data_IF_209826641837
#
_entry.id   IF_209826641837
#
_cell.length_a   1.000
_cell.length_b   1.000
_cell.length_c   1.000
_cell.angle_alpha   90.00
_cell.angle_beta   90.00
_cell.angle_gamma   90.00
#
_symmetry.space_group_name_H-M   'P 1'
#
loop_
_entity.id
_entity.type
_entity.pdbx_description
1 polymer ?
#
# COMPACT_ATOMS: atom_id res chain seq x y z
N UNK A 1 26.38 18.93 6.80
CA UNK A 1 26.02 17.57 7.58
C UNK A 1 24.60 17.32 6.97
N UNK A 2 24.56 15.55 6.57
CA UNK A 2 23.79 15.14 5.83
C UNK A 2 22.44 15.37 6.88
N UNK A 3 21.10 15.54 6.63
CA UNK A 3 19.85 15.43 7.23
C UNK A 3 19.35 14.13 7.45
N UNK A 4 19.25 13.85 8.85
CA UNK A 4 18.40 12.78 9.10
C UNK A 4 17.17 12.66 9.03
N UNK A 5 16.92 11.59 7.84
CA UNK A 5 15.81 10.63 7.57
C UNK A 5 14.57 9.85 8.00
N UNK A 6 13.80 10.10 8.89
CA UNK A 6 13.13 8.53 9.41
C UNK A 6 12.03 7.81 8.22
N UNK A 7 12.43 6.79 8.13
CA UNK A 7 11.16 6.63 6.74
C UNK A 7 10.32 5.92 7.97
N UNK A 8 9.25 5.60 8.12
CA UNK A 8 8.51 4.56 8.67
C UNK A 8 6.96 3.95 7.84
N UNK A 9 7.10 3.05 7.73
CA UNK A 9 6.09 2.31 6.95
C UNK A 9 6.46 0.72 6.60
N UNK A 10 5.35 0.41 5.55
CA UNK A 10 5.66 -1.45 5.40
C UNK A 10 6.34 -2.32 4.58
N UNK A 11 7.85 -1.53 4.79
CA UNK A 11 8.45 -1.91 3.25
C UNK A 11 8.88 -3.00 3.19
N UNK A 12 8.74 -3.84 4.54
CA UNK A 12 8.85 -5.33 4.65
C UNK A 12 7.96 -6.10 4.41
N UNK A 13 6.85 -5.69 4.14
CA UNK A 13 5.77 -6.57 3.44
C UNK A 13 5.07 -6.51 2.33
N UNK A 14 4.47 -7.54 1.83
CA UNK A 14 3.88 -7.80 0.35
C UNK A 14 2.73 -7.34 0.11
N UNK A 15 2.67 -5.55 0.12
CA UNK A 15 1.58 -5.00 0.03
C UNK A 15 1.67 -3.77 -0.94
N UNK A 16 0.60 -2.93 -1.57
CA UNK A 16 0.28 -1.67 -1.62
C UNK A 16 1.84 -0.87 -1.31
N UNK A 17 1.30 -0.82 0.06
CA UNK A 17 1.75 0.07 1.08
C UNK A 17 3.03 -0.18 1.07
N UNK A 18 3.70 -1.41 1.34
CA UNK A 18 4.93 -1.68 1.56
C UNK A 18 5.87 -1.65 0.24
N UNK A 19 5.44 -1.99 -1.18
CA UNK A 19 6.22 -1.47 -2.05
C UNK A 19 5.97 -0.39 -2.39
N UNK A 20 4.76 0.92 -2.10
CA UNK A 20 5.49 2.81 -1.93
C UNK A 20 6.68 2.63 -1.22
N UNK A 21 6.38 1.92 -0.12
CA UNK A 21 7.89 2.05 1.18
C UNK A 21 8.96 2.02 0.31
N UNK A 22 9.18 0.93 -0.06
CA UNK A 22 10.35 0.58 -0.92
C UNK A 22 10.99 1.59 -1.85
N UNK A 23 9.74 2.27 -2.67
CA UNK A 23 9.76 2.87 -3.82
C UNK A 23 10.57 4.57 -3.18
N UNK A 24 10.19 4.85 -2.16
CA UNK A 24 10.39 6.05 -1.21
C UNK A 24 12.33 5.75 -0.51
N UNK A 25 12.24 4.27 -0.30
CA UNK A 25 13.49 4.23 0.49
C UNK A 25 14.18 4.20 -0.77
N UNK A 26 14.21 3.58 -2.07
CA UNK A 26 15.03 3.32 -3.36
C UNK A 26 15.25 4.83 -4.05
N UNK A 27 14.28 6.08 -3.68
CA UNK A 27 14.73 7.22 -4.14
C UNK A 27 15.59 7.85 -3.10
N UNK A 28 15.38 7.68 -1.89
CA UNK A 28 16.28 8.17 -0.79
C UNK A 28 17.49 8.20 -0.89
N UNK A 29 17.77 6.63 -1.25
CA UNK A 29 19.18 5.75 -1.51
C UNK A 29 19.70 6.05 -2.43
N UNK A 30 19.30 6.79 -3.55
CA UNK A 30 19.95 7.52 -4.90
C UNK A 30 20.19 8.82 -4.37
N UNK A 31 20.22 9.52 -3.28
CA UNK A 31 20.59 11.03 -2.74
C UNK A 31 21.07 10.64 -1.31
N UNK A 32 21.50 9.39 -1.26
CA UNK A 32 22.00 9.46 0.50
C UNK A 32 23.58 10.67 0.51
N UNK A 33 23.94 11.04 -0.45
CA UNK A 33 24.79 12.07 -0.56
C UNK A 33 24.09 13.99 0.45
N UNK A 34 23.01 13.38 0.33
CA UNK A 34 22.25 14.68 1.31
C UNK A 34 21.80 14.26 2.23
N UNK A 35 20.97 13.14 2.58
CA UNK A 35 20.47 12.44 3.89
C UNK A 35 21.01 11.34 4.20
N UNK A 36 21.21 11.05 5.51
CA UNK A 36 21.17 9.92 6.53
C UNK A 36 19.80 9.26 6.73
N UNK A 37 20.02 8.09 6.28
CA UNK A 37 18.10 7.12 6.05
C UNK A 37 18.46 6.60 7.21
N UNK A 38 17.06 6.67 8.07
CA UNK A 38 16.83 5.46 8.75
C UNK A 38 15.44 4.94 8.24
N UNK A 39 15.25 3.85 8.67
CA UNK A 39 14.07 2.97 8.58
C UNK A 39 13.00 2.51 9.14
N UNK A 40 12.45 2.87 10.20
CA UNK A 40 11.23 1.77 11.01
C UNK A 40 9.63 1.06 10.25
N UNK A 41 10.43 0.12 9.92
CA UNK A 41 9.18 -0.95 9.43
C UNK A 41 8.19 -1.24 10.34
N UNK A 42 7.24 -0.95 9.55
CA UNK A 42 5.61 -1.29 10.50
C UNK A 42 5.17 -2.43 9.90
N UNK A 43 4.03 -3.44 10.57
CA UNK A 43 2.95 -4.44 10.24
C UNK A 43 2.40 -3.50 9.50
N UNK A 44 1.16 -4.12 8.10
CA UNK A 44 0.52 -4.18 7.35
C UNK A 44 -0.36 -5.01 7.04
N UNK A 45 -1.42 -4.74 8.19
CA UNK A 45 -2.79 -5.92 8.27
C UNK A 45 -1.85 -7.73 8.37
N UNK A 46 -3.09 -8.61 7.14
CA UNK A 46 -2.61 -10.08 7.25
C UNK A 46 -1.91 -10.20 6.09
N UNK A 47 -0.93 -9.45 5.50
CA UNK A 47 0.22 -9.67 4.62
C UNK A 47 1.34 -10.55 4.82
N UNK A 48 1.71 -11.38 3.80
CA UNK A 48 3.45 -11.58 3.74
C UNK A 48 4.14 -10.70 3.68
N UNK A 49 5.81 -11.06 4.29
CA UNK A 49 6.51 -10.61 4.43
C UNK A 49 7.52 -10.82 2.99
N UNK A 50 8.57 -9.42 2.98
CA UNK A 50 9.74 -9.80 1.70
C UNK A 50 10.45 -11.25 2.58
N UNK A 51 11.02 -12.32 2.26
CA UNK A 51 11.52 -13.31 3.05
C UNK A 51 12.89 -12.97 1.91
N UNK A 52 13.25 -12.28 1.10
CA UNK A 52 14.25 -12.80 -0.54
C UNK A 52 15.38 -12.23 0.70
N UNK A 53 16.44 -12.42 0.22
CA UNK A 53 17.58 -11.99 0.95
C UNK A 53 18.27 -11.56 -0.03
N UNK A 54 18.26 -10.65 -0.79
CA UNK A 54 18.55 -9.67 -2.07
C UNK A 54 19.32 -8.84 -1.21
N UNK A 55 19.71 -7.76 -1.55
CA UNK A 55 20.66 -6.56 -2.04
C UNK A 55 19.90 -5.43 -1.14
N UNK A 56 18.65 -5.54 -1.29
CA UNK A 56 17.97 -4.55 -0.88
C UNK A 56 17.49 -4.69 0.50
N UNK A 57 17.37 -6.15 0.43
CA UNK A 57 16.50 -6.22 1.79
C UNK A 57 18.07 -6.03 2.86
N UNK A 58 19.03 -6.66 2.50
CA UNK A 58 20.16 -6.36 3.26
C UNK A 58 20.80 -5.19 3.84
N UNK A 59 20.11 -4.12 2.83
CA UNK A 59 20.13 -2.78 2.99
C UNK A 59 19.18 -2.61 3.76
N UNK A 60 18.27 -2.75 4.16
CA UNK A 60 16.71 -2.53 4.96
C UNK A 60 17.21 -2.75 6.30
N UNK A 61 17.72 -4.19 6.38
CA UNK A 61 18.31 -4.55 7.22
C UNK A 61 19.13 -3.55 8.18
N UNK A 62 19.89 -3.59 7.72
CA UNK A 62 20.98 -2.24 8.23
C UNK A 62 20.87 -1.10 8.45
N UNK A 63 19.53 -0.46 8.00
CA UNK A 63 19.01 0.78 8.37
C UNK A 63 17.93 0.47 9.60
N UNK A 64 17.32 -0.69 9.48
CA UNK A 64 16.93 -0.94 10.87
C UNK A 64 17.36 -1.25 12.09
N UNK A 65 18.30 -1.72 12.19
CA UNK A 65 19.80 -1.78 13.05
C UNK A 65 20.12 -0.40 13.28
N UNK A 66 20.72 0.42 12.30
CA UNK A 66 20.99 1.52 12.41
C UNK A 66 20.04 2.59 13.64
N UNK A 67 18.57 2.17 13.31
CA UNK A 67 17.55 3.26 13.49
C UNK A 67 17.38 3.04 15.44
N UNK A 68 17.37 1.24 15.31
CA UNK A 68 17.17 1.09 16.74
C UNK A 68 18.50 1.21 17.56
N UNK A 69 19.49 1.83 17.28
CA UNK A 69 20.45 2.43 17.99
C UNK A 69 20.54 3.06 18.02
N UNK A 70 20.09 4.49 17.18
CA UNK A 70 19.72 6.04 17.09
C UNK A 70 18.96 6.09 18.29
N UNK A 71 17.34 5.43 18.26
CA UNK A 71 16.83 5.50 18.98
C UNK A 71 17.50 5.20 20.55
N UNK A 72 17.92 4.06 20.93
CA UNK A 72 18.61 3.90 22.07
C UNK A 72 19.53 5.40 22.72
N UNK A 73 20.12 5.75 21.72
CA UNK A 73 20.49 6.80 22.43
C UNK A 73 20.46 8.00 22.05
N UNK A 74 18.75 8.20 21.81
CA UNK A 74 18.07 9.60 22.52
C UNK A 74 17.75 10.15 20.91
N UNK A 75 18.44 9.78 20.20
CA UNK A 75 18.24 10.46 18.48
C UNK A 75 17.24 11.28 18.11
N UNK A 76 17.41 12.08 17.48
CA UNK A 76 16.60 12.82 17.07
C UNK A 76 16.58 13.41 15.24
N UNK A 77 15.05 13.23 14.64
CA UNK A 77 15.21 13.32 12.83
C UNK A 77 15.15 15.03 12.60
N UNK A 78 15.31 15.05 11.53
CA UNK A 78 15.59 16.21 10.60
C UNK A 78 13.83 16.03 10.43
N UNK A 79 13.43 15.11 9.38
CA UNK A 79 12.55 14.64 8.80
C UNK A 79 12.00 13.60 9.07
N UNK A 80 10.54 12.97 9.08
CA UNK A 80 9.80 12.17 8.70
C UNK A 80 9.53 11.79 7.46
N UNK A 81 9.33 10.29 7.05
CA UNK A 81 8.34 10.05 5.70
C UNK A 81 7.62 8.94 6.00
N UNK A 82 6.41 9.29 6.14
CA UNK A 82 5.52 8.27 7.06
C UNK A 82 4.79 7.49 5.94
N UNK A 83 4.75 6.58 5.79
CA UNK A 83 4.73 6.01 4.19
C UNK A 83 3.08 4.55 4.70
N UNK A 84 2.17 5.49 4.88
CA UNK A 84 1.11 5.09 5.68
C UNK A 84 -0.32 5.51 5.25
N UNK A 85 -1.47 5.25 5.94
CA UNK A 85 -2.61 6.27 5.81
C UNK A 85 -2.68 7.05 7.02
N UNK A 86 -3.32 7.95 6.52
CA UNK A 86 -3.25 9.19 7.19
C UNK A 86 -3.37 9.04 9.07
N UNK A 87 -4.54 8.59 9.10
CA UNK A 87 -4.54 8.50 10.49
C UNK A 87 -3.62 7.43 11.58
N UNK A 88 -2.40 7.15 11.10
CA UNK A 88 -1.29 6.37 11.56
C UNK A 88 -0.14 7.16 11.36
N UNK A 89 -0.07 8.29 11.28
CA UNK A 89 0.45 9.23 11.26
C UNK A 89 0.80 9.81 12.62
N UNK A 90 2.34 10.24 12.87
CA UNK A 90 2.84 10.68 14.00
C UNK A 90 3.48 12.18 14.05
N UNK A 91 3.63 13.02 15.38
CA UNK A 91 4.78 13.39 15.33
C UNK A 91 6.39 13.08 15.28
N UNK A 92 7.36 12.55 14.57
CA UNK A 92 8.24 11.20 15.02
C UNK A 92 9.47 12.46 14.51
N UNK A 93 9.44 13.56 13.99
CA UNK A 93 10.76 14.67 13.43
C UNK A 93 10.75 16.29 13.73
N UNK A 94 11.65 16.80 13.79
CA UNK A 94 11.14 18.48 13.35
C UNK A 94 9.99 18.84 11.85
N UNK A 95 10.49 17.96 11.10
CA UNK A 95 9.54 18.10 9.79
C UNK A 95 8.80 16.69 9.80
N UNK A 96 7.66 16.61 9.55
CA UNK A 96 6.63 15.22 9.51
C UNK A 96 5.82 15.41 8.00
N UNK A 97 6.29 14.36 7.24
CA UNK A 97 5.43 14.05 5.73
C UNK A 97 4.54 12.81 5.68
N UNK A 98 3.76 13.24 5.59
CA UNK A 98 2.69 11.89 5.21
C UNK A 98 2.42 11.45 3.87
N UNK A 99 3.27 10.49 3.33
CA UNK A 99 2.98 9.67 2.23
C UNK A 99 1.61 8.47 1.91
N UNK A 100 0.94 9.19 1.40
CA UNK A 100 -0.44 8.15 0.89
C UNK A 100 -0.78 7.65 -0.11
N UNK A 101 -1.40 6.65 -0.50
CA UNK A 101 -1.98 6.39 -1.33
C UNK A 101 -3.36 7.10 -2.12
N UNK A 102 -3.95 7.83 -0.86
CA UNK A 102 -5.29 7.82 -0.89
C UNK A 102 -6.25 7.08 -0.85
N UNK A 103 -7.32 7.42 -1.32
CA UNK A 103 -8.90 7.24 -1.21
C UNK A 103 -9.22 6.90 -2.61
N UNK A 104 -10.22 5.84 -2.46
CA UNK A 104 -10.74 5.63 -4.15
C UNK A 104 -12.38 6.91 -4.13
N UNK A 105 -12.47 7.53 -3.02
CA UNK A 105 -13.49 8.06 -2.55
C UNK A 105 -13.83 9.25 -2.89
N UNK A 106 -15.04 10.11 -2.81
CA UNK A 106 -14.85 11.95 -2.81
C UNK A 106 -14.61 12.45 -1.75
N UNK A 107 -14.67 12.10 -1.07
CA UNK A 107 -14.14 12.36 0.80
C UNK A 107 -13.22 11.72 1.18
N UNK A 108 -12.15 12.26 2.01
CA UNK A 108 -11.86 11.91 3.27
C UNK A 108 -12.45 11.84 4.29
N UNK A 109 -12.18 10.98 5.76
CA UNK A 109 -12.99 10.97 6.45
C UNK A 109 -12.48 11.84 7.58
N UNK A 110 -13.21 12.62 8.47
CA UNK A 110 -12.96 13.28 9.45
C UNK A 110 -11.20 13.34 9.83
N UNK A 111 -11.11 11.97 10.43
CA UNK A 111 -9.66 11.28 11.25
C UNK A 111 -8.75 11.57 10.07
N UNK A 112 -8.93 11.62 9.31
CA UNK A 112 -7.53 11.66 8.36
C UNK A 112 -7.58 12.85 7.90
N UNK A 113 -8.81 13.70 8.02
CA UNK A 113 -8.43 15.48 7.76
C UNK A 113 -7.62 16.03 9.02
N UNK A 114 -8.19 15.77 10.26
CA UNK A 114 -7.07 15.99 11.56
C UNK A 114 -5.96 15.50 11.35
N UNK A 115 -5.72 14.63 11.21
CA UNK A 115 -4.01 13.79 10.82
C UNK A 115 -3.53 14.78 9.71
N UNK A 116 -4.17 14.62 8.35
CA UNK A 116 -3.54 15.57 7.60
C UNK A 116 -3.10 17.24 8.20
N UNK A 117 -3.78 17.44 8.78
CA UNK A 117 -3.37 19.01 9.25
C UNK A 117 -2.53 18.62 10.61
N UNK A 118 -2.18 17.76 10.95
CA UNK A 118 -1.08 17.56 11.96
C UNK A 118 0.54 17.37 11.40
N UNK A 119 0.73 16.97 10.01
CA UNK A 119 2.02 17.09 9.38
C UNK A 119 1.99 18.06 8.50
N UNK A 120 3.66 18.23 7.89
CA UNK A 120 3.85 19.70 7.29
C UNK A 120 3.83 19.38 5.90
N UNK A 121 3.63 18.25 5.56
CA UNK A 121 3.48 17.85 4.18
C UNK A 121 2.70 16.74 4.19
N UNK A 122 1.86 16.70 2.81
CA UNK A 122 1.64 15.24 2.16
C UNK A 122 1.84 15.32 1.07
N UNK A 123 2.20 13.79 0.72
CA UNK A 123 2.46 13.43 -0.63
C UNK A 123 1.62 12.22 -1.39
N UNK A 124 0.31 12.43 -2.39
CA UNK A 124 -0.03 11.13 -2.69
C UNK A 124 -0.42 11.36 -4.01
N UNK A 125 -0.12 9.68 -4.30
CA UNK A 125 0.35 9.09 -5.63
C UNK A 125 -0.56 9.61 -6.96
N UNK A 126 -1.68 10.61 -6.70
CA UNK A 126 -2.56 11.25 -7.63
C UNK A 126 -3.31 12.58 -7.60
N UNK A 127 -3.58 12.78 -9.29
CA UNK A 127 -4.25 14.19 -8.99
C UNK A 127 -5.81 14.01 -8.01
N UNK A 128 -6.34 13.05 -8.34
CA UNK A 128 -7.87 12.71 -7.81
C UNK A 128 -7.60 12.58 -6.26
N UNK A 129 -6.54 11.90 -5.49
CA UNK A 129 -6.34 12.03 -4.02
C UNK A 129 -5.97 12.98 -3.65
N UNK A 130 -5.12 14.09 -4.44
CA UNK A 130 -4.99 15.68 -3.81
C UNK A 130 -6.21 16.01 -4.03
N UNK A 131 -6.90 16.37 -4.79
CA UNK A 131 -8.56 16.80 -4.75
C UNK A 131 -9.11 16.11 -3.89
N UNK A 132 -9.36 15.05 -3.16
CA UNK A 132 -10.33 14.52 -2.88
C UNK A 132 -10.06 15.10 -1.24
N UNK A 133 -8.64 15.21 -0.99
CA UNK A 133 -8.53 16.04 0.16
C UNK A 133 -8.62 17.61 0.39
N UNK A 134 -8.38 18.02 -0.62
CA UNK A 134 -8.71 19.35 -1.21
C UNK A 134 -10.47 20.01 -0.91
N UNK A 135 -10.81 19.34 -1.44
CA UNK A 135 -12.32 19.13 -1.70
C UNK A 135 -13.30 18.66 -0.22
N UNK A 136 -12.33 18.59 0.33
CA UNK A 136 -13.50 17.65 1.94
C UNK A 136 -13.60 18.29 2.64
N UNK A 137 -14.49 19.08 3.10
CA UNK A 137 -14.92 20.24 3.53
C UNK A 137 -16.15 19.86 4.88
N UNK A 138 -15.56 20.23 6.26
CA UNK A 138 -16.94 19.56 7.22
C UNK A 138 -17.02 20.87 7.87
N UNK A 139 -18.56 20.79 8.62
CA UNK A 139 -18.34 21.78 9.68
C UNK A 139 -17.91 21.13 11.18
N UNK A 140 -17.10 21.99 11.32
CA UNK A 140 -16.75 21.94 13.19
C UNK A 140 -17.17 22.49 14.26
N UNK A 141 -17.08 22.59 15.03
CA UNK A 141 -17.68 23.60 16.26
C UNK A 141 -16.42 24.20 17.17
N UNK A 142 -15.65 25.19 17.54
CA UNK A 142 -15.34 25.30 18.78
C UNK A 142 -15.95 25.32 19.84
N UNK A 143 -15.35 24.42 20.75
CA UNK A 143 -16.00 23.81 22.23
C UNK A 143 -15.73 24.66 23.20
N UNK A 144 -15.01 25.91 22.83
CA UNK A 144 -14.73 26.75 23.83
C UNK A 144 -16.01 27.89 23.59
N UNK A 145 -16.03 28.49 22.15
CA UNK A 145 -16.75 29.61 21.81
C UNK A 145 -18.12 28.99 20.97
N UNK A 146 -18.48 27.86 20.76
CA UNK A 146 -19.29 27.56 20.36
C UNK A 146 -19.97 27.68 18.58
N UNK A 147 -18.79 28.66 18.04
CA UNK A 147 -18.78 28.95 16.80
C UNK A 147 -18.34 27.87 16.23
N UNK A 148 -19.33 27.56 15.10
CA UNK A 148 -19.14 26.77 13.56
C UNK A 148 -18.29 27.73 12.96
N UNK A 149 -17.56 26.42 12.23
CA UNK A 149 -15.95 26.75 11.18
C UNK A 149 -15.83 25.78 10.32
N UNK A 150 -15.78 26.01 8.80
CA UNK A 150 -15.39 24.61 7.73
C UNK A 150 -13.90 24.47 8.01
N UNK A 151 -14.11 23.40 8.30
CA UNK A 151 -12.34 22.73 8.55
C UNK A 151 -11.98 21.65 7.74
N UNK A 152 -11.39 21.98 6.57
CA UNK A 152 -10.61 21.51 5.58
C UNK A 152 -9.18 21.32 5.33
N UNK A 153 -8.49 20.75 4.78
CA UNK A 153 -6.90 20.08 4.92
C UNK A 153 -5.92 21.62 4.14
N UNK A 154 -5.51 22.07 5.45
CA UNK A 154 -4.17 23.35 5.14
C UNK A 154 -3.67 23.07 4.96
N UNK A 155 -2.65 21.59 5.38
CA UNK A 155 -1.45 21.70 4.95
C UNK A 155 -1.35 21.20 3.59
N UNK A 156 0.07 21.38 3.00
CA UNK A 156 0.12 21.77 1.96
C UNK A 156 0.53 20.09 1.10
N UNK A 157 -0.09 19.83 -0.06
CA UNK A 157 -0.26 18.82 -0.97
C UNK A 157 0.23 18.44 -2.14
N UNK A 158 1.39 17.40 -2.35
CA UNK A 158 2.19 17.47 -3.59
C UNK A 158 1.34 15.84 -3.98
N UNK A 159 1.75 15.83 -5.69
CA UNK A 159 1.55 14.85 -6.48
C UNK A 159 2.67 14.39 -7.08
N UNK A 160 2.96 12.94 -6.29
CA UNK A 160 4.11 12.05 -6.62
C UNK A 160 3.52 10.58 -7.06
N UNK A 161 3.05 10.61 -8.72
CA UNK A 161 2.89 9.37 -9.04
C UNK A 161 3.57 8.08 -8.53
N UNK A 162 2.84 7.22 -8.79
CA UNK A 162 3.32 6.02 -8.67
C UNK A 162 4.35 5.05 -9.53
N UNK A 163 5.68 4.65 -8.99
CA UNK A 163 6.38 4.36 -9.75
C UNK A 163 6.27 2.92 -10.63
N UNK A 164 7.04 2.27 -12.01
CA UNK A 164 6.67 1.71 -12.48
C UNK A 164 7.70 1.11 -12.23
N UNK A 165 8.13 -0.34 -12.05
CA UNK A 165 9.68 -0.69 -12.02
C UNK A 165 9.28 -2.08 -13.69
N UNK A 166 10.65 -1.67 -14.54
CA UNK A 166 10.90 -2.17 -15.68
C UNK A 166 11.35 -3.39 -15.32
N UNK A 167 10.54 -4.29 -15.32
CA UNK A 167 10.41 -5.91 -15.85
C UNK A 167 10.69 -7.02 -17.01
N UNK A 168 11.83 -7.55 -17.36
CA UNK A 168 11.88 -8.01 -18.60
C UNK A 168 11.21 -9.33 -18.63
N UNK A 169 10.23 -9.79 -19.28
CA UNK A 169 9.46 -10.44 -19.44
C UNK A 169 9.62 -11.89 -18.92
N UNK A 170 9.97 -12.64 -18.51
CA UNK A 170 10.34 -13.87 -18.38
C UNK A 170 9.07 -14.97 -18.99
N UNK A 171 9.76 -16.16 -19.85
CA UNK A 171 8.78 -17.36 -19.92
C UNK A 171 8.80 -18.04 -19.04
N UNK A 172 7.08 -17.97 -19.37
CA UNK A 172 6.65 -18.64 -17.81
C UNK A 172 5.71 -19.72 -18.97
N UNK A 173 5.89 -20.95 -18.58
CA UNK A 173 6.25 -22.57 -18.96
C UNK A 173 4.45 -22.80 -18.61
N UNK A 174 3.33 -21.92 -18.96
CA UNK A 174 2.01 -22.36 -18.39
C UNK A 174 1.42 -23.22 -19.75
N UNK A 175 0.83 -24.65 -19.04
CA UNK A 175 0.06 -25.34 -20.29
C UNK A 175 -1.22 -24.92 -20.16
N UNK A 176 -0.95 -23.51 -20.83
CA UNK A 176 -2.45 -22.85 -21.54
C UNK A 176 -3.11 -23.76 -22.77
N UNK A 177 -4.24 -24.17 -22.45
CA UNK A 177 -5.69 -25.11 -23.39
C UNK A 177 -6.10 -24.35 -24.42
N UNK A 178 -6.30 -23.21 -23.70
CA UNK A 178 -7.13 -21.86 -24.73
C UNK A 178 -6.61 -20.82 -25.18
N UNK A 179 -7.47 -20.78 -26.02
CA UNK A 179 -7.01 -19.57 -27.49
C UNK A 179 -6.48 -17.90 -26.59
N UNK A 180 -7.33 -17.70 -25.94
CA UNK A 180 -6.94 -16.71 -24.85
C UNK A 180 -7.41 -16.54 -23.81
N UNK A 181 -7.09 -16.21 -22.62
CA UNK A 181 -6.73 -16.39 -21.43
C UNK A 181 -6.73 -14.71 -20.77
N UNK A 182 -7.78 -14.39 -19.71
CA UNK A 182 -8.12 -13.59 -18.74
C UNK A 182 -6.52 -13.54 -17.92
N UNK A 183 -6.05 -12.61 -16.93
CA UNK A 183 -5.64 -12.80 -15.83
C UNK A 183 -6.49 -12.10 -14.73
N UNK A 184 -6.40 -12.86 -13.62
CA UNK A 184 -6.92 -11.99 -12.31
C UNK A 184 -5.60 -12.00 -11.31
N UNK A 185 -5.44 -11.06 -11.13
CA UNK A 185 -3.98 -10.95 -9.99
C UNK A 185 -4.77 -10.17 -8.75
N UNK A 186 -5.20 -11.02 -7.26
CA UNK A 186 -5.68 -10.66 -6.38
C UNK A 186 -5.87 -11.47 -5.00
N UNK A 187 -5.59 -10.57 -3.76
CA UNK A 187 -5.80 -11.21 -2.71
C UNK A 187 -7.24 -11.40 -2.45
N UNK A 188 -7.43 -12.59 -1.66
CA UNK A 188 -8.89 -12.75 -1.81
C UNK A 188 -9.84 -12.21 -0.65
N UNK A 189 -10.35 -11.41 -0.89
CA UNK A 189 -11.03 -10.56 -0.06
C UNK A 189 -12.53 -9.86 -0.65
N UNK A 190 -13.59 -9.05 -0.38
CA UNK A 190 -14.52 -9.05 -0.33
C UNK A 190 -14.91 -8.01 -1.14
N UNK A 191 -14.02 -6.85 -0.99
CA UNK A 191 -13.60 -5.69 -1.62
C UNK A 191 -12.85 -6.08 -3.33
N UNK A 192 -12.60 -7.41 -3.59
CA UNK A 192 -11.67 -7.60 -4.73
C UNK A 192 -12.30 -8.77 -5.72
N UNK A 193 -13.97 -9.08 -4.56
CA UNK A 193 -14.93 -9.91 -5.25
C UNK A 193 -14.65 -10.78 -6.34
N UNK A 194 -13.52 -11.87 -6.18
CA UNK A 194 -13.34 -12.65 -6.82
C UNK A 194 -14.46 -13.72 -7.14
N UNK A 195 -14.75 -14.17 -5.99
CA UNK A 195 -16.11 -15.60 -6.04
C UNK A 195 -17.14 -14.99 -7.43
N UNK A 196 -17.67 -13.67 -7.44
CA UNK A 196 -18.33 -12.87 -8.08
C UNK A 196 -17.61 -12.83 -9.98
N UNK A 197 -16.45 -13.06 -9.67
CA UNK A 197 -15.51 -12.74 -10.89
C UNK A 197 -15.40 -13.79 -11.31
N UNK A 198 -15.38 -15.18 -11.02
CA UNK A 198 -15.36 -15.96 -11.35
C UNK A 198 -16.70 -17.14 -11.75
N UNK A 199 -17.73 -16.88 -10.92
CA UNK A 199 -18.90 -17.10 -11.59
C UNK A 199 -19.20 -16.11 -13.00
N UNK A 200 -19.45 -15.43 -12.58
CA UNK A 200 -19.44 -14.13 -13.92
C UNK A 200 -18.72 -14.98 -15.35
N UNK A 201 -17.29 -15.12 -15.05
CA UNK A 201 -16.62 -15.79 -16.07
C UNK A 201 -17.15 -16.68 -16.55
N UNK A 202 -17.65 -17.85 -15.80
CA UNK A 202 -18.15 -19.07 -15.95
C UNK A 202 -19.21 -19.16 -16.84
N UNK A 203 -20.08 -18.22 -16.38
CA UNK A 203 -21.76 -17.69 -16.61
C UNK A 203 -21.16 -17.01 -18.01
N UNK A 204 -20.77 -16.46 -18.47
CA UNK A 204 -19.89 -15.45 -19.74
C UNK A 204 -19.41 -16.65 -20.98
N UNK A 205 -18.34 -17.57 -20.22
CA UNK A 205 -17.95 -17.85 -21.19
C UNK A 205 -17.62 -19.62 -21.45
N UNK A 206 -18.45 -20.64 -20.79
CA UNK A 206 -18.28 -21.68 -20.09
C UNK A 206 -18.65 -22.80 -21.61
N UNK A 207 -18.86 -21.96 -22.31
CA UNK A 207 -19.17 -22.87 -24.08
C UNK A 207 -17.91 -21.93 -25.13
N UNK A 208 -17.20 -21.73 -25.05
CA UNK A 208 -16.43 -21.02 -25.63
C UNK A 208 -14.69 -21.08 -25.21
N UNK A 209 -13.50 -21.22 -25.70
CA UNK A 209 -12.11 -21.69 -26.13
C UNK A 209 -11.60 -20.30 -25.33
N UNK A 210 -11.94 -19.78 -23.81
CA UNK A 210 -11.63 -19.04 -23.42
C UNK A 210 -11.39 -19.24 -22.28
N UNK A 211 -9.86 -19.38 -21.51
CA UNK A 211 -9.69 -19.54 -20.16
C UNK A 211 -9.19 -18.43 -19.40
N UNK A 212 -8.65 -18.76 -18.02
CA UNK A 212 -8.47 -17.30 -16.63
C UNK A 212 -7.61 -18.26 -15.95
N UNK A 213 -6.50 -17.22 -15.83
CA UNK A 213 -5.15 -17.59 -15.00
C UNK A 213 -5.78 -16.77 -13.92
N UNK A 214 -5.09 -17.56 -12.54
CA UNK A 214 -5.72 -16.65 -11.09
C UNK A 214 -4.69 -16.89 -10.45
N UNK A 215 -4.34 -16.01 -10.03
CA UNK A 215 -2.96 -15.72 -9.38
C UNK A 215 -3.78 -15.22 -7.92
N UNK A 216 -4.07 -16.17 -7.08
CA UNK A 216 -4.61 -15.57 -5.61
C UNK A 216 -4.14 -15.95 -4.33
N UNK A 217 -4.24 -15.02 -3.37
CA UNK A 217 -3.54 -15.29 -1.98
C UNK A 217 -5.06 -14.87 -0.97
N UNK A 218 -4.73 -15.85 -0.01
CA UNK A 218 -5.93 -15.08 1.59
C UNK A 218 -4.64 -14.12 2.42
N UNK A 219 -3.97 -14.26 2.89
CA UNK A 219 -3.10 -13.95 3.50
C UNK A 219 -1.52 -13.99 3.51
N UNK A 220 -0.90 -14.77 3.80
CA UNK A 220 0.68 -14.72 3.79
C UNK A 220 1.20 -15.63 2.92
N UNK A 221 0.36 -16.38 2.06
CA UNK A 221 0.79 -17.19 0.79
C UNK A 221 1.32 -18.24 0.88
N UNK A 222 1.15 -18.73 2.42
CA UNK A 222 1.64 -20.41 2.85
C UNK A 222 1.35 -21.29 2.01
N UNK A 223 1.70 -23.00 2.43
CA UNK A 223 0.87 -23.99 2.12
C UNK A 223 -0.28 -23.93 2.26
N UNK A 224 -0.85 -23.29 3.87
CA UNK A 224 -1.90 -23.99 3.76
C UNK A 224 -2.94 -23.12 3.08
N UNK A 225 -2.46 -21.66 3.03
CA UNK A 225 -3.27 -20.73 2.25
C UNK A 225 -3.96 -21.01 1.01
N UNK A 226 -2.73 -21.59 -0.19
CA UNK A 226 -2.96 -22.33 -1.12
C UNK A 226 -3.89 -22.94 -0.98
N UNK A 227 -3.75 -24.16 -0.41
CA UNK A 227 -5.08 -25.01 -0.34
C UNK A 227 -6.12 -24.29 0.12
N UNK A 228 -6.35 -23.39 1.15
CA UNK A 228 -7.35 -22.96 1.15
C UNK A 228 -8.40 -22.01 0.02
N UNK A 229 -7.30 -21.42 -0.36
CA UNK A 229 -7.17 -21.13 -2.47
C UNK A 229 -8.34 -21.34 -3.11
N UNK A 230 -7.56 -22.70 -3.12
CA UNK A 230 -8.08 -24.12 -3.92
C UNK A 230 -9.53 -24.46 -3.90
N UNK A 231 -9.45 -24.72 -2.37
CA UNK A 231 -11.07 -25.41 -1.88
C UNK A 231 -12.01 -24.03 -2.08
N UNK A 232 -11.71 -22.81 -1.97
CA UNK A 232 -12.58 -21.68 -2.17
C UNK A 232 -13.03 -22.13 -4.03
N UNK A 233 -11.94 -21.52 -4.89
CA UNK A 233 -11.83 -21.89 -6.32
C UNK A 233 -13.28 -23.13 -6.53
N UNK A 234 -12.41 -24.26 -6.05
CA UNK A 234 -13.49 -25.92 -6.58
C UNK A 234 -14.69 -25.58 -5.88
N UNK A 235 -14.99 -24.96 -5.20
CA UNK A 235 -16.17 -24.97 -4.40
C UNK A 235 -17.12 -23.68 -4.95
N UNK A 236 -16.71 -22.64 -5.54
CA UNK A 236 -17.18 -21.79 -6.93
C UNK A 236 -17.49 -22.27 -7.87
N UNK A 237 -16.57 -23.15 -8.10
CA UNK A 237 -17.17 -23.25 -9.91
C UNK A 237 -17.79 -25.24 -9.37
N UNK A 238 -18.27 -25.73 -8.89
CA UNK A 238 -18.53 -26.88 -8.22
C UNK A 238 -20.25 -26.79 -8.34
N UNK A 239 -20.34 -26.07 -8.55
CA UNK A 239 -22.22 -25.57 -8.69
C UNK A 239 -23.29 -26.77 -9.74
N UNK A 240 -23.94 -27.55 -9.61
CA UNK A 240 -24.62 -28.48 -10.51
C UNK A 240 -24.28 -27.75 -11.84
N UNK A 241 -24.86 -26.28 -12.06
CA UNK A 241 -25.36 -25.46 -13.34
C UNK A 241 -23.79 -25.28 -13.97
N UNK A 242 -22.76 -26.34 -13.38
CA UNK A 242 -21.13 -25.35 -14.12
C UNK A 242 -21.00 -27.00 -14.69
N UNK A 243 -21.37 -28.40 -14.55
CA UNK A 243 -21.41 -29.84 -14.40
C UNK A 243 -21.42 -30.28 -15.99
N UNK A 244 -22.12 -29.87 -16.64
CA UNK A 244 -22.43 -30.64 -17.79
C UNK A 244 -20.72 -30.00 -18.79
#
# INVERSE_FOLDING_TARGET
MKKKILVSGPGLTRSGYGEQCRFALRALRAHEDRFDIYFNPLNWGSTSWVADNDEERVWMDSLIRKTMGYNQAGGKYDYSLQVTIPNEWQNMATINIGYTAGIETDKVSPEWLQAANSVNKIIVVSNHSKKVFTDTVYQAQDPNTGQKFDYSCATPIEVVNFPARMIEPANLDLELTTDFNFLTVAQWSPRKNLKNTFRWFVEEFFDQNVGMIVKANLTKNSLLDRGAIYKKISKALSKPEYKD
#
